data_IF_350121189983
#
_entry.id   IF_350121189983
#
_cell.length_a   1.000
_cell.length_b   1.000
_cell.length_c   1.000
_cell.angle_alpha   90.00
_cell.angle_beta   90.00
_cell.angle_gamma   90.00
#
_symmetry.space_group_name_H-M   'P 1'
#
loop_
_entity.id
_entity.type
_entity.pdbx_description
1 polymer ?
#
# COMPACT_ATOMS: atom_id res chain seq x y z
N UNK A 1 60.10 -65.03 38.95
CA UNK A 1 60.31 -64.46 37.73
C UNK A 1 59.09 -62.66 37.79
N UNK A 2 59.49 -61.82 37.94
CA UNK A 2 59.38 -60.97 38.11
C UNK A 2 57.99 -60.23 37.25
N UNK A 3 56.98 -59.72 37.67
CA UNK A 3 56.43 -59.04 36.50
C UNK A 3 56.10 -57.27 37.24
N UNK A 4 56.04 -56.45 36.49
CA UNK A 4 56.14 -55.37 37.00
C UNK A 4 54.72 -54.42 36.36
N UNK A 5 54.65 -53.98 37.93
CA UNK A 5 53.20 -52.95 38.00
C UNK A 5 53.30 -51.64 37.40
N UNK A 6 52.40 -51.21 36.42
CA UNK A 6 52.17 -50.45 35.48
C UNK A 6 50.98 -48.99 36.52
N UNK A 7 51.71 -48.14 36.67
CA UNK A 7 50.53 -47.12 37.11
C UNK A 7 50.33 -46.25 35.99
N UNK A 8 48.72 -46.16 36.06
CA UNK A 8 48.07 -45.55 35.01
C UNK A 8 47.63 -43.50 35.55
N UNK A 9 48.52 -42.53 35.80
CA UNK A 9 48.15 -41.18 35.81
C UNK A 9 47.38 -40.81 34.68
N UNK A 10 46.61 -40.64 34.48
CA UNK A 10 45.33 -39.26 33.91
C UNK A 10 44.65 -38.93 34.17
N UNK A 11 44.35 -38.18 35.66
CA UNK A 11 43.28 -37.34 36.14
C UNK A 11 42.85 -36.46 35.31
N UNK A 12 42.01 -36.33 34.56
CA UNK A 12 41.28 -35.11 33.82
C UNK A 12 40.47 -34.01 34.71
N UNK A 13 40.98 -33.14 34.68
CA UNK A 13 40.18 -31.85 35.36
C UNK A 13 38.61 -31.62 34.81
N UNK A 14 37.29 -31.69 35.45
CA UNK A 14 36.08 -31.75 34.75
C UNK A 14 35.98 -30.34 34.27
N UNK A 15 35.68 -30.61 33.30
CA UNK A 15 35.21 -29.21 31.98
C UNK A 15 34.28 -28.61 32.80
N UNK A 16 34.50 -26.94 33.09
CA UNK A 16 33.70 -26.12 33.21
C UNK A 16 32.67 -25.62 32.40
N UNK A 17 31.55 -25.95 32.67
CA UNK A 17 30.28 -25.92 31.49
C UNK A 17 30.40 -24.30 32.14
N UNK A 18 30.30 -23.64 31.03
CA UNK A 18 30.17 -21.93 31.10
C UNK A 18 28.78 -21.80 30.72
N UNK A 19 27.93 -21.65 31.12
CA UNK A 19 26.54 -20.90 31.65
C UNK A 19 26.46 -19.98 30.45
N UNK A 20 26.33 -19.88 29.37
CA UNK A 20 26.15 -18.68 29.05
C UNK A 20 24.29 -17.96 29.25
N UNK A 21 24.28 -17.15 29.93
CA UNK A 21 22.52 -16.70 30.17
C UNK A 21 22.11 -16.15 28.70
N UNK A 22 21.47 -16.22 28.03
CA UNK A 22 21.08 -16.27 27.24
C UNK A 22 19.94 -15.11 27.23
N UNK A 23 19.49 -13.92 28.15
CA UNK A 23 19.09 -13.23 28.02
C UNK A 23 19.17 -11.77 27.16
N UNK A 24 20.69 -11.20 27.21
CA UNK A 24 21.10 -10.26 26.68
C UNK A 24 21.01 -10.22 24.72
N UNK A 25 20.18 -11.27 24.01
CA UNK A 25 20.11 -11.21 22.58
C UNK A 25 18.76 -10.59 22.17
N UNK A 26 18.16 -10.95 23.17
CA UNK A 26 16.35 -10.33 23.40
C UNK A 26 16.06 -9.38 23.10
N UNK A 27 17.03 -8.02 23.55
CA UNK A 27 16.85 -6.54 23.74
C UNK A 27 16.72 -5.91 22.89
N UNK A 28 17.53 -6.48 21.78
CA UNK A 28 17.94 -5.87 20.63
C UNK A 28 17.56 -5.74 18.87
N UNK A 29 16.12 -6.62 18.77
CA UNK A 29 15.50 -6.98 17.80
C UNK A 29 13.83 -6.55 18.19
N UNK A 30 14.10 -5.43 19.50
CA UNK A 30 12.62 -4.67 19.47
C UNK A 30 12.53 -3.66 18.78
N UNK A 31 13.73 -3.06 18.41
CA UNK A 31 13.78 -1.43 18.09
C UNK A 31 14.33 -1.57 16.48
N UNK A 32 13.78 -2.23 16.06
CA UNK A 32 13.83 -1.95 14.06
C UNK A 32 12.74 -1.76 13.50
N UNK A 33 11.21 -2.29 14.22
CA UNK A 33 10.25 -2.26 13.50
C UNK A 33 9.69 -0.71 13.57
N UNK A 34 10.38 0.55 14.23
CA UNK A 34 9.81 1.91 14.04
C UNK A 34 10.00 2.55 13.01
N UNK A 35 10.82 2.16 11.98
CA UNK A 35 11.14 3.33 10.72
C UNK A 35 10.60 2.47 9.15
N UNK A 36 9.58 2.06 9.53
CA UNK A 36 8.72 1.78 8.18
C UNK A 36 8.76 3.35 7.29
N UNK A 37 8.75 3.54 6.52
CA UNK A 37 8.70 4.90 5.48
C UNK A 37 6.88 4.73 5.76
N UNK A 38 6.33 5.87 6.31
CA UNK A 38 5.12 5.83 5.75
C UNK A 38 4.87 5.28 4.29
N UNK A 39 4.63 4.12 4.06
CA UNK A 39 4.12 3.88 2.64
C UNK A 39 2.96 4.74 2.28
N UNK A 40 2.95 5.27 1.33
CA UNK A 40 1.81 6.30 0.68
C UNK A 40 0.88 5.61 0.41
N UNK A 41 -0.08 6.03 1.49
CA UNK A 41 -1.91 4.98 2.24
C UNK A 41 -2.38 4.90 1.02
N UNK A 42 -2.02 2.98 0.43
CA UNK A 42 -3.09 2.50 -0.44
C UNK A 42 -3.97 2.20 0.44
N UNK A 43 -4.89 2.95 0.25
CA UNK A 43 -6.12 2.42 0.95
C UNK A 43 -6.70 1.85 0.86
N UNK A 44 -8.09 0.90 2.08
CA UNK A 44 -8.86 0.17 1.35
C UNK A 44 -10.12 0.12 1.88
N UNK A 45 -11.28 -0.25 0.98
CA UNK A 45 -12.60 -0.31 2.08
C UNK A 45 -13.18 -1.34 1.43
N UNK A 46 -14.12 -2.69 2.00
CA UNK A 46 -15.06 -3.38 1.53
C UNK A 46 -15.82 -3.20 1.85
N UNK A 47 -17.02 -3.46 0.87
CA UNK A 47 -18.11 -3.07 0.95
C UNK A 47 -19.19 -3.85 -0.08
N UNK A 48 -20.33 -4.33 0.58
CA UNK A 48 -21.04 -5.68 0.19
C UNK A 48 -20.16 -6.33 -0.72
N UNK A 49 -19.07 -7.16 -0.83
CA UNK A 49 -17.99 -7.82 -1.39
C UNK A 49 -17.25 -7.28 -2.43
N UNK A 50 -17.24 -5.91 -2.26
CA UNK A 50 -16.46 -5.23 -3.49
C UNK A 50 -15.61 -4.96 -2.49
N UNK A 51 -14.10 -5.26 -2.97
CA UNK A 51 -12.88 -4.01 -1.97
C UNK A 51 -12.53 -3.60 -3.08
N UNK A 52 -12.54 -2.13 -2.68
CA UNK A 52 -12.40 -0.63 -3.30
C UNK A 52 -10.54 -0.30 -2.64
N UNK A 53 -9.82 -0.26 -3.78
CA UNK A 53 -8.92 0.12 -3.20
C UNK A 53 -8.52 1.95 -3.88
N UNK A 54 -7.86 2.67 -3.55
CA UNK A 54 -7.10 4.27 -3.61
C UNK A 54 -5.82 4.07 -3.40
N UNK A 55 -5.29 4.39 -4.60
CA UNK A 55 -3.37 5.49 -4.41
C UNK A 55 -3.83 7.25 -4.90
N UNK A 56 -2.81 7.82 -4.65
CA UNK A 56 -2.81 9.37 -4.92
C UNK A 56 -0.91 9.16 -5.53
N UNK A 57 -0.76 9.48 -6.41
CA UNK A 57 0.47 9.69 -7.36
C UNK A 57 0.50 11.02 -7.88
N UNK A 58 1.44 11.56 -7.84
CA UNK A 58 2.04 13.25 -9.17
C UNK A 58 1.93 11.92 -10.41
N UNK A 59 1.58 13.11 -11.11
CA UNK A 59 1.26 13.49 -12.03
C UNK A 59 2.48 13.02 -13.40
N UNK A 60 3.66 13.56 -12.71
CA UNK A 60 5.01 12.61 -13.34
C UNK A 60 5.42 11.80 -12.81
N UNK A 61 5.00 10.95 -11.70
CA UNK A 61 5.18 9.35 -11.60
C UNK A 61 4.56 9.05 -13.19
N UNK A 62 3.18 9.23 -12.59
CA UNK A 62 2.66 8.12 -13.54
C UNK A 62 2.70 8.58 -15.38
N UNK A 63 3.07 9.25 -15.39
CA UNK A 63 3.55 9.43 -17.09
C UNK A 63 4.88 8.66 -17.02
N UNK A 64 5.44 7.76 -16.72
CA UNK A 64 6.64 6.64 -16.60
C UNK A 64 5.60 5.50 -17.25
N UNK A 65 4.27 5.08 -17.11
CA UNK A 65 3.46 4.16 -17.74
C UNK A 65 2.82 5.05 -18.84
N UNK A 66 3.41 4.36 -20.68
CA UNK A 66 3.18 4.59 -21.40
C UNK A 66 1.12 4.20 -21.78
N UNK A 67 0.78 3.32 -21.03
CA UNK A 67 -0.49 3.23 -20.81
C UNK A 67 -1.46 4.49 -20.24
N UNK A 68 -0.81 4.96 -19.15
CA UNK A 68 -1.29 6.10 -18.23
C UNK A 68 -1.39 7.28 -19.20
N UNK A 69 -0.66 7.39 -19.74
CA UNK A 69 -0.22 8.83 -20.47
C UNK A 69 -1.62 8.65 -21.91
N UNK A 70 -1.90 7.41 -22.44
CA UNK A 70 -2.59 7.27 -24.06
C UNK A 70 -4.14 7.16 -23.38
N UNK A 71 -4.25 6.60 -21.76
CA UNK A 71 -5.67 6.86 -21.51
C UNK A 71 -6.02 8.91 -21.15
N UNK A 72 -5.18 8.99 -20.76
CA UNK A 72 -5.57 10.66 -20.07
C UNK A 72 -4.64 11.68 -20.91
N UNK A 73 -5.78 12.35 -21.55
CA UNK A 73 -5.46 13.24 -22.54
C UNK A 73 -5.23 14.43 -22.01
N UNK A 74 -5.33 14.98 -20.62
CA UNK A 74 -5.10 15.88 -19.75
C UNK A 74 -3.72 16.10 -19.20
N UNK A 75 -2.97 15.07 -19.28
CA UNK A 75 -1.41 15.05 -18.67
C UNK A 75 -0.84 16.55 -19.21
N UNK A 76 -0.44 17.32 -18.19
CA UNK A 76 0.47 18.79 -18.46
C UNK A 76 -0.60 19.50 -18.34
N UNK A 77 -2.02 19.45 -17.85
CA UNK A 77 -2.94 20.84 -17.88
C UNK A 77 -2.66 21.79 -16.93
N UNK A 78 -2.80 22.97 -16.37
CA UNK A 78 -2.35 23.27 -15.36
C UNK A 78 -3.61 23.12 -14.02
N UNK A 79 -3.46 22.50 -13.28
CA UNK A 79 -4.62 21.83 -11.55
C UNK A 79 -4.41 20.54 -12.03
N UNK A 80 -3.58 19.69 -12.70
CA UNK A 80 -3.92 18.38 -13.01
C UNK A 80 -2.54 17.72 -12.53
N UNK A 81 -2.03 18.05 -11.09
CA UNK A 81 -0.62 17.10 -10.67
C UNK A 81 -0.79 15.96 -10.22
N UNK A 82 -2.03 15.12 -9.77
CA UNK A 82 -2.14 14.05 -9.53
C UNK A 82 -3.43 12.98 -9.55
N UNK A 83 -2.62 11.93 -9.83
CA UNK A 83 -3.67 10.84 -10.48
C UNK A 83 -3.83 10.50 -9.14
N UNK A 84 -5.45 10.48 -9.59
CA UNK A 84 -6.27 9.12 -8.20
C UNK A 84 -6.31 8.12 -8.87
N UNK A 85 -5.49 7.35 -8.48
CA UNK A 85 -6.22 5.42 -9.30
C UNK A 85 -6.99 4.45 -8.17
N UNK A 86 -7.78 4.07 -8.56
CA UNK A 86 -9.03 2.91 -8.05
C UNK A 86 -9.40 1.64 -8.82
N UNK A 87 -8.52 1.33 -7.90
CA UNK A 87 -8.93 -0.80 -8.28
C UNK A 87 -10.21 -1.20 -7.76
N UNK A 88 -10.36 -2.12 -8.07
CA UNK A 88 -11.88 -2.50 -8.01
C UNK A 88 -12.02 -4.37 -7.62
N UNK A 89 -11.75 -4.82 -6.75
CA UNK A 89 -11.50 -6.56 -6.65
C UNK A 89 -12.68 -6.82 -6.23
N UNK A 90 -13.17 -8.11 -6.67
CA UNK A 90 -14.34 -9.32 -6.06
C UNK A 90 -13.40 -9.72 -4.92
N UNK A 91 -14.40 -9.78 -4.16
CA UNK A 91 -13.39 -9.67 -2.25
C UNK A 91 -13.77 -11.06 -2.15
N UNK A 92 -14.60 -12.18 -2.55
CA UNK A 92 -14.39 -13.31 -2.39
C UNK A 92 -13.77 -14.15 -3.37
N UNK A 93 -13.93 -13.76 -4.85
CA UNK A 93 -12.99 -14.41 -5.70
C UNK A 93 -11.71 -13.67 -5.77
N UNK A 94 -11.27 -12.60 -5.12
CA UNK A 94 -9.70 -11.92 -5.27
C UNK A 94 -9.68 -12.14 -6.71
N UNK A 95 -10.68 -11.36 -7.54
CA UNK A 95 -10.59 -10.94 -8.99
C UNK A 95 -10.53 -9.78 -9.34
N UNK A 96 -9.97 -8.64 -10.24
CA UNK A 96 -10.25 -7.76 -10.83
C UNK A 96 -12.30 -7.78 -11.40
N UNK A 97 -12.53 -6.31 -11.09
CA UNK A 97 -13.56 -6.00 -11.51
C UNK A 97 -13.34 -4.86 -12.54
N UNK A 98 -14.33 -5.15 -13.89
CA UNK A 98 -14.06 -4.46 -14.96
C UNK A 98 -15.17 -4.20 -15.10
N UNK A 99 -15.51 -3.15 -16.21
CA UNK A 99 -16.92 -2.32 -16.82
C UNK A 99 -18.08 -1.54 -15.87
N UNK A 100 -17.07 -1.37 -14.29
CA UNK A 100 -18.04 -0.45 -13.88
C UNK A 100 -17.69 0.91 -13.90
N UNK A 101 -19.14 2.29 -14.01
CA UNK A 101 -18.60 3.13 -13.71
C UNK A 101 -18.29 3.63 -12.83
N UNK A 102 -17.42 4.72 -12.56
CA UNK A 102 -16.33 5.08 -11.53
C UNK A 102 -16.73 6.48 -11.62
N UNK A 103 -16.91 7.29 -10.16
CA UNK A 103 -17.27 8.68 -10.18
C UNK A 103 -16.02 9.61 -8.82
N UNK A 104 -15.13 9.72 -8.77
CA UNK A 104 -14.46 10.64 -7.70
C UNK A 104 -14.55 12.12 -7.51
N UNK A 105 -15.23 12.38 -6.15
CA UNK A 105 -15.05 13.60 -5.75
C UNK A 105 -13.92 13.97 -4.32
N UNK A 106 -13.48 14.75 -4.71
CA UNK A 106 -12.61 14.93 -4.36
C UNK A 106 -12.68 16.33 -3.38
N UNK A 107 -12.10 16.91 -2.24
CA UNK A 107 -12.53 17.87 -1.95
C UNK A 107 -11.31 18.35 -0.72
N UNK A 108 -10.55 19.34 -1.40
CA UNK A 108 -8.82 19.84 -0.93
C UNK A 108 -9.22 20.76 0.88
N UNK A 109 -8.56 20.57 1.08
CA UNK A 109 -7.94 21.64 2.61
C UNK A 109 -8.45 23.13 2.18
N UNK A 110 -8.96 23.61 1.21
CA UNK A 110 -9.57 24.86 0.93
C UNK A 110 -10.84 24.71 0.72
N UNK A 111 -11.67 23.67 0.85
CA UNK A 111 -12.72 23.64 0.93
C UNK A 111 -13.61 23.08 -0.84
N UNK A 112 -12.70 23.50 -1.75
CA UNK A 112 -12.72 23.42 -2.94
C UNK A 112 -13.04 21.67 -3.14
N UNK A 113 -14.39 21.48 -4.14
CA UNK A 113 -14.89 20.30 -4.75
C UNK A 113 -14.71 19.98 -6.36
N UNK A 114 -14.06 19.05 -6.88
CA UNK A 114 -13.51 18.43 -7.80
C UNK A 114 -14.39 16.87 -7.78
N UNK A 115 -14.84 17.01 -8.55
CA UNK A 115 -15.93 15.74 -9.16
C UNK A 115 -15.48 15.66 -10.62
N UNK A 116 -15.45 13.91 -10.97
CA UNK A 116 -15.01 13.77 -11.94
C UNK A 116 -15.16 12.22 -12.29
N UNK A 117 -15.78 11.62 -13.84
CA UNK A 117 -15.90 10.42 -13.82
C UNK A 117 -14.57 10.03 -14.37
N UNK A 118 -13.78 8.45 -13.57
CA UNK A 118 -12.52 7.76 -13.52
C UNK A 118 -12.76 7.36 -15.22
N UNK A 119 -11.70 6.88 -16.23
CA UNK A 119 -11.06 6.68 -16.94
C UNK A 119 -10.44 4.85 -16.72
N UNK A 120 -11.26 4.08 -17.07
CA UNK A 120 -10.77 2.82 -17.47
C UNK A 120 -9.25 2.31 -17.68
N UNK A 121 -8.32 1.73 -17.34
CA UNK A 121 -7.07 1.94 -17.71
C UNK A 121 -6.44 0.75 -16.77
N UNK A 122 -4.91 0.42 -17.10
CA UNK A 122 -4.25 -0.37 -16.95
C UNK A 122 -2.52 0.06 -16.28
N UNK A 123 -3.11 -0.36 -14.54
CA UNK A 123 -1.82 0.68 -13.47
C UNK A 123 -0.47 -1.29 -13.35
N UNK A 124 0.49 -1.00 -14.52
CA UNK A 124 1.22 -1.99 -14.45
C UNK A 124 0.73 -3.17 -14.85
N UNK A 125 0.00 -3.34 -16.03
CA UNK A 125 -1.22 -4.56 -16.25
C UNK A 125 -2.23 -4.66 -15.58
N UNK A 126 -2.02 -4.21 -14.09
CA UNK A 126 -3.74 -4.50 -13.51
C UNK A 126 -4.54 -3.76 -13.68
N UNK A 127 -5.51 -3.55 -14.36
CA UNK A 127 -7.44 -2.95 -14.36
C UNK A 127 -7.44 -2.12 -13.44
N UNK A 128 -7.37 -0.89 -13.75
CA UNK A 128 -8.03 0.24 -12.60
C UNK A 128 -8.95 1.37 -13.47
N UNK A 129 -9.15 2.36 -12.72
CA UNK A 129 -10.13 3.17 -13.08
C UNK A 129 -9.03 4.72 -12.67
N UNK A 130 -8.96 6.03 -13.05
CA UNK A 130 -8.21 6.95 -13.01
C UNK A 130 -8.14 8.29 -13.39
N UNK A 131 -7.78 9.42 -12.55
CA UNK A 131 -8.38 10.55 -13.49
C UNK A 131 -7.53 11.45 -12.59
N UNK A 132 -7.45 12.73 -13.39
CA UNK A 132 -6.42 13.84 -12.77
C UNK A 132 -6.85 14.83 -12.32
N UNK A 133 -6.62 15.31 -10.83
CA UNK A 133 -6.76 16.10 -9.88
C UNK A 133 -5.75 17.23 -9.19
N UNK A 134 -6.43 18.30 -9.14
CA UNK A 134 -5.35 19.44 -8.45
C UNK A 134 -5.63 18.74 -6.78
N UNK A 135 -4.50 18.25 -6.54
CA UNK A 135 -4.35 18.52 -4.98
C UNK A 135 -3.32 18.85 -4.23
N UNK A 136 -2.44 19.83 -5.25
CA UNK A 136 -1.24 20.81 -4.74
C UNK A 136 -1.14 21.42 -3.38
N UNK A 137 -1.97 21.72 -2.40
CA UNK A 137 -2.71 22.46 -1.64
C UNK A 137 -1.61 21.39 -0.41
N UNK A 138 -0.91 21.73 0.50
CA UNK A 138 -0.85 20.90 1.66
C UNK A 138 -1.76 20.69 2.45
N UNK A 139 -2.17 19.65 2.89
CA UNK A 139 -3.61 19.25 4.14
C UNK A 139 -3.78 18.45 3.74
N UNK A 140 -5.41 18.46 4.15
CA UNK A 140 -6.41 17.01 4.60
C UNK A 140 -7.38 17.28 3.37
N UNK A 141 -7.44 15.96 2.30
CA UNK A 141 -7.95 15.39 1.14
C UNK A 141 -9.26 14.69 1.38
N UNK A 142 -10.20 15.05 1.38
CA UNK A 142 -11.69 13.51 1.63
C UNK A 142 -11.83 13.51 0.14
N UNK A 143 -11.73 12.52 -0.38
CA UNK A 143 -12.24 11.17 -1.50
C UNK A 143 -13.08 10.38 -1.38
N UNK A 144 -14.34 11.07 -1.81
CA UNK A 144 -15.47 9.90 -1.95
C UNK A 144 -15.20 9.64 -3.79
N UNK A 145 -15.46 7.59 -3.35
CA UNK A 145 -15.56 7.03 -4.76
C UNK A 145 -16.95 5.99 -4.82
N UNK A 146 -18.14 6.80 -6.12
CA UNK A 146 -19.14 6.23 -6.71
C UNK A 146 -18.83 5.40 -7.77
N UNK A 147 -18.89 3.62 -6.90
CA UNK A 147 -18.93 2.77 -8.22
C UNK A 147 -20.15 2.55 -8.29
N UNK A 148 -20.60 2.02 -9.71
CA UNK A 148 -21.84 1.87 -10.04
C UNK A 148 -21.87 0.33 -11.14
N UNK A 149 -21.84 -0.93 -11.01
CA UNK A 149 -21.19 -1.91 -11.68
C UNK A 149 -22.76 -2.44 -12.25
N UNK A 150 -22.96 -2.80 -12.82
CA UNK A 150 -24.11 -3.65 -14.23
C UNK A 150 -25.01 -4.43 -13.43
N UNK A 151 -24.34 -5.12 -12.12
CA UNK A 151 -25.57 -6.05 -11.37
C UNK A 151 -25.84 -5.02 -10.06
N UNK A 152 -25.99 -3.71 -10.12
CA UNK A 152 -26.22 -3.32 -8.85
C UNK A 152 -27.52 -2.06 -9.70
N UNK A 153 -28.19 -1.94 -8.64
CA UNK A 153 -29.22 -0.96 -9.24
C UNK A 153 -28.98 0.46 -8.18
N UNK A 154 -28.15 0.58 -7.40
CA UNK A 154 -27.53 1.82 -6.63
C UNK A 154 -25.89 1.95 -6.59
N UNK A 155 -25.11 2.82 -6.93
CA UNK A 155 -23.57 3.24 -6.58
C UNK A 155 -23.38 2.56 -5.27
N UNK A 156 -22.60 1.92 -5.18
CA UNK A 156 -21.64 2.30 -3.62
C UNK A 156 -21.16 3.05 -3.58
N UNK A 157 -20.74 3.55 -2.03
CA UNK A 157 -20.24 4.80 -1.89
C UNK A 157 -19.00 4.46 -0.99
N UNK A 158 -17.50 5.10 -1.15
CA UNK A 158 -16.73 4.81 -0.53
C UNK A 158 -15.64 6.00 -0.04
N UNK A 159 -15.77 6.37 1.35
CA UNK A 159 -14.72 7.39 1.47
C UNK A 159 -13.67 7.25 2.29
N UNK A 160 -12.43 7.92 2.12
CA UNK A 160 -11.06 7.55 2.21
C UNK A 160 -10.85 9.21 2.40
N UNK A 161 -9.15 9.32 3.42
CA UNK A 161 -8.57 10.81 3.45
C UNK A 161 -7.20 10.68 2.77
N UNK A 162 -6.83 11.52 2.58
CA UNK A 162 -5.47 11.48 1.75
C UNK A 162 -5.46 12.58 2.02
N UNK A 163 -3.56 13.16 2.86
CA UNK A 163 -2.87 13.91 2.84
C UNK A 163 -1.71 14.25 2.31
N UNK A 164 -1.76 15.67 1.85
CA UNK A 164 -0.74 16.12 0.93
C UNK A 164 0.57 16.81 2.30
N UNK A 165 1.44 16.12 2.25
CA UNK A 165 2.75 17.04 2.96
C UNK A 165 3.41 17.57 2.62
N UNK A 166 3.39 18.01 1.44
CA UNK A 166 4.32 18.56 0.68
C UNK A 166 4.25 20.23 0.11
#
# INVERSE_FOLDING_TARGET
MTAPMFSNPFKRPPARVLVRKPWLAAVLFGVLVAALPAARAQQQRTIDGLRINIGVVTATWAERFPEERATHPDHGKPGADHHLVVSLVDADRDTPVTGAEVRAEVRGPGGGVQAKNLLPGLAAGVPDYSGLFDMQASGLYRITVHVKTGTRNKPLVARFEWTNTD
#
